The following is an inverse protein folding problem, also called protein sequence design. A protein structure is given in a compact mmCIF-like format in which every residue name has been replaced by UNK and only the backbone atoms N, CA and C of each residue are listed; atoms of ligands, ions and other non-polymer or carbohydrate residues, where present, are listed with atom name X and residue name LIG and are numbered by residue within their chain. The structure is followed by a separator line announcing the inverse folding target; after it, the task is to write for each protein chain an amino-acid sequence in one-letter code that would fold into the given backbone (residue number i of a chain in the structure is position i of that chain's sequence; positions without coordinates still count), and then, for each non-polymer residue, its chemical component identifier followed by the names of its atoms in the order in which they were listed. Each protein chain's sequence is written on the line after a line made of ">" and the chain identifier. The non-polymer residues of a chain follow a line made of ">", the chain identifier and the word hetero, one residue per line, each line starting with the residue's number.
data_IF_330114549883
#
_entry.id   IF_330114549883
#
_cell.length_a   1.000
_cell.length_b   1.000
_cell.length_c   1.000
_cell.angle_alpha   90.00
_cell.angle_beta   90.00
_cell.angle_gamma   90.00
#
_symmetry.space_group_name_H-M   'P 1'
#
loop_
_entity.id
_entity.type
_entity.pdbx_description
1 polymer ?
#
# COMPACT_ATOMS: atom_id res chain seq x y z
N UNK A 1 -39.83 -28.55 -77.70
CA UNK A 1 -38.76 -28.85 -76.92
C UNK A 1 -38.64 -29.75 -75.33
N UNK A 2 -37.52 -30.12 -75.08
CA UNK A 2 -36.98 -30.83 -74.17
C UNK A 2 -37.65 -31.56 -73.26
N UNK A 3 -37.85 -32.61 -72.76
CA UNK A 3 -37.17 -33.58 -71.54
C UNK A 3 -37.33 -33.37 -70.07
N UNK A 4 -37.54 -34.57 -69.17
CA UNK A 4 -37.45 -35.87 -69.19
C UNK A 4 -37.31 -36.28 -67.25
N UNK A 5 -38.14 -37.07 -67.67
CA UNK A 5 -37.56 -38.00 -66.12
C UNK A 5 -37.30 -37.50 -64.51
N UNK A 6 -38.84 -38.30 -63.89
CA UNK A 6 -38.38 -39.72 -62.85
C UNK A 6 -37.04 -39.67 -61.53
N UNK A 7 -37.44 -39.77 -60.61
CA UNK A 7 -37.01 -40.83 -59.73
C UNK A 7 -36.09 -40.07 -58.59
N UNK A 8 -36.25 -40.59 -57.44
CA UNK A 8 -35.06 -40.81 -56.10
C UNK A 8 -35.80 -39.56 -55.30
N UNK A 9 -35.87 -39.72 -54.14
CA UNK A 9 -35.61 -40.76 -52.84
C UNK A 9 -34.00 -40.11 -52.59
N UNK A 10 -33.63 -39.68 -52.02
CA UNK A 10 -32.67 -39.44 -51.01
C UNK A 10 -32.36 -39.21 -49.43
N UNK A 11 -32.72 -40.12 -48.83
CA UNK A 11 -32.06 -39.84 -47.10
C UNK A 11 -31.52 -38.38 -46.40
N UNK A 12 -32.24 -37.60 -45.86
CA UNK A 12 -31.63 -36.89 -45.12
C UNK A 12 -31.28 -37.55 -43.84
N UNK A 13 -29.82 -37.43 -43.77
CA UNK A 13 -29.34 -38.24 -42.51
C UNK A 13 -28.84 -36.99 -42.25
N UNK A 14 -29.29 -36.17 -41.72
CA UNK A 14 -28.73 -35.32 -40.92
C UNK A 14 -28.30 -35.61 -40.00
N UNK A 15 -26.91 -35.79 -40.25
CA UNK A 15 -25.79 -35.68 -39.17
C UNK A 15 -25.52 -33.85 -38.40
N UNK A 16 -26.18 -34.13 -37.35
CA UNK A 16 -26.11 -33.51 -36.28
C UNK A 16 -24.56 -33.32 -35.82
N UNK A 17 -23.61 -32.44 -36.56
CA UNK A 17 -22.53 -31.98 -35.87
C UNK A 17 -22.76 -31.23 -34.68
N UNK A 18 -22.93 -32.20 -33.89
CA UNK A 18 -22.78 -31.43 -32.21
C UNK A 18 -21.31 -30.75 -32.49
N UNK A 19 -21.08 -30.01 -32.56
CA UNK A 19 -20.24 -29.11 -32.24
C UNK A 19 -20.50 -28.76 -30.76
N UNK A 20 -19.94 -29.58 -30.17
CA UNK A 20 -19.54 -29.36 -28.26
C UNK A 20 -18.50 -28.18 -28.79
N UNK A 21 -19.05 -27.20 -29.40
CA UNK A 21 -18.75 -25.68 -28.32
C UNK A 21 -18.65 -26.48 -26.42
N UNK A 22 -17.39 -27.01 -26.25
CA UNK A 22 -17.01 -27.52 -24.73
C UNK A 22 -16.56 -26.07 -24.45
N UNK A 23 -17.63 -25.95 -23.57
CA UNK A 23 -17.39 -24.62 -22.90
C UNK A 23 -16.56 -24.80 -21.41
N UNK A 24 -15.50 -25.19 -21.75
CA UNK A 24 -13.94 -24.97 -21.31
C UNK A 24 -13.64 -23.37 -21.30
N UNK A 25 -14.42 -22.71 -21.30
CA UNK A 25 -14.69 -21.11 -20.44
C UNK A 25 -14.14 -21.25 -18.81
N UNK A 26 -12.86 -21.95 -18.38
CA UNK A 26 -12.94 -21.69 -16.77
C UNK A 26 -12.69 -20.36 -16.46
N UNK A 27 -13.56 -19.69 -15.70
CA UNK A 27 -13.37 -18.50 -15.19
C UNK A 27 -12.20 -18.57 -14.13
N UNK A 28 -11.57 -17.00 -14.58
CA UNK A 28 -10.64 -17.05 -14.20
C UNK A 28 -10.69 -17.42 -12.02
N UNK A 29 -9.35 -18.04 -11.60
CA UNK A 29 -9.74 -17.94 -10.39
C UNK A 29 -8.97 -16.90 -9.69
N UNK A 30 -9.72 -16.00 -8.43
CA UNK A 30 -9.34 -15.31 -7.59
C UNK A 30 -9.30 -15.12 -6.37
N UNK A 31 -8.61 -15.39 -5.50
CA UNK A 31 -8.68 -15.87 -4.02
C UNK A 31 -7.70 -14.82 -3.32
N UNK A 32 -8.32 -13.86 -2.67
CA UNK A 32 -7.87 -12.50 -1.76
C UNK A 32 -7.58 -13.46 -0.56
N UNK A 33 -5.92 -13.41 0.26
CA UNK A 33 -5.99 -14.12 0.82
C UNK A 33 -6.85 -14.24 2.38
N UNK A 34 -7.40 -13.49 2.54
CA UNK A 34 -8.50 -12.07 3.40
C UNK A 34 -9.67 -11.93 2.89
N UNK A 35 -11.09 -11.69 3.71
CA UNK A 35 -11.81 -11.04 3.40
C UNK A 35 -11.77 -9.50 3.99
N UNK A 36 -11.26 -9.49 4.91
CA UNK A 36 -10.71 -7.89 5.64
C UNK A 36 -9.14 -8.04 5.73
N UNK A 37 -8.88 -6.36 5.78
CA UNK A 37 -7.49 -6.26 6.30
C UNK A 37 -7.28 -5.40 6.89
N UNK A 38 -6.62 -4.88 8.14
CA UNK A 38 -5.72 -3.72 8.48
C UNK A 38 -4.84 -2.88 7.68
N UNK A 39 -4.38 -1.93 8.07
CA UNK A 39 -3.17 -1.18 7.42
C UNK A 39 -2.32 -1.65 8.19
N UNK A 40 -0.91 -2.05 7.54
CA UNK A 40 0.45 -1.70 8.23
C UNK A 40 1.29 -0.66 7.68
N UNK A 41 1.91 0.14 8.99
CA UNK A 41 2.63 1.30 8.15
C UNK A 41 1.32 2.52 7.18
N UNK A 42 2.17 2.53 5.72
CA UNK A 42 1.31 3.65 4.98
C UNK A 42 -0.08 3.33 4.67
N UNK A 43 0.16 1.66 4.19
CA UNK A 43 -1.05 1.17 3.56
C UNK A 43 -2.07 0.06 3.72
N UNK A 44 -3.16 -0.52 3.90
CA UNK A 44 -3.20 -2.03 3.69
C UNK A 44 -3.02 -2.45 2.62
N UNK A 45 -2.31 -3.65 2.88
CA UNK A 45 -1.86 -4.89 1.69
C UNK A 45 -2.81 -6.07 1.34
N UNK A 46 -3.94 -5.11 0.38
CA UNK A 46 -4.66 -6.73 -0.21
C UNK A 46 -3.64 -7.55 -0.68
N UNK A 47 -3.81 -8.81 -1.05
CA UNK A 47 -3.15 -10.06 -1.36
C UNK A 47 -3.58 -10.88 -1.56
N UNK A 48 -3.39 -12.53 -3.25
CA UNK A 48 -3.93 -13.41 -3.22
C UNK A 48 -3.09 -13.66 -4.16
N UNK A 49 -4.04 -15.09 -4.70
CA UNK A 49 -3.72 -15.82 -5.86
C UNK A 49 -5.02 -15.20 -6.53
N UNK A 50 -4.57 -15.76 -8.41
CA UNK A 50 -5.12 -15.24 -9.71
C UNK A 50 -4.57 -16.36 -10.27
N UNK A 51 -5.57 -16.31 -10.94
CA UNK A 51 -5.20 -17.24 -12.35
C UNK A 51 -3.75 -16.80 -13.34
N UNK A 52 -2.75 -17.28 -13.93
CA UNK A 52 -1.82 -16.59 -14.44
C UNK A 52 -2.42 -16.34 -15.77
N UNK A 53 -1.51 -15.27 -16.07
CA UNK A 53 -1.83 -14.36 -17.26
C UNK A 53 -3.07 -13.78 -17.10
N UNK A 54 -3.81 -13.50 -16.13
CA UNK A 54 -4.99 -12.70 -15.93
C UNK A 54 -4.73 -11.42 -15.71
N UNK A 55 -5.36 -10.71 -16.94
CA UNK A 55 -5.44 -8.93 -16.23
C UNK A 55 -6.33 -8.80 -14.81
N UNK A 56 -5.36 -8.29 -13.57
CA UNK A 56 -5.72 -7.62 -12.15
C UNK A 56 -6.20 -6.39 -12.81
N UNK A 57 -7.48 -6.07 -12.19
CA UNK A 57 -7.51 -4.31 -11.80
C UNK A 57 -8.28 -4.26 -9.95
N UNK A 58 -8.43 -3.13 -10.02
CA UNK A 58 -9.46 -3.13 -8.81
C UNK A 58 -9.72 -1.36 -8.57
N UNK A 59 -10.71 -1.28 -7.72
CA UNK A 59 -11.12 -0.24 -7.23
C UNK A 59 -11.52 -0.24 -6.04
N UNK A 60 -11.11 1.43 -5.48
CA UNK A 60 -11.32 1.21 -4.15
C UNK A 60 -12.36 2.48 -3.79
N UNK A 61 -13.30 2.38 -3.25
CA UNK A 61 -14.85 2.57 -3.22
C UNK A 61 -15.34 3.27 -4.04
N UNK A 62 -15.66 1.95 -5.45
CA UNK A 62 -16.05 2.85 -6.67
C UNK A 62 -15.34 3.64 -7.38
N UNK A 63 -14.04 4.21 -7.01
CA UNK A 63 -12.84 5.55 -7.78
C UNK A 63 -12.87 4.30 -9.21
N UNK A 64 -11.93 5.03 -9.95
CA UNK A 64 -11.37 4.55 -11.09
C UNK A 64 -10.54 3.63 -11.04
N UNK A 65 -10.85 2.44 -12.00
CA UNK A 65 -9.83 1.32 -11.96
C UNK A 65 -8.45 1.58 -12.09
N UNK A 66 -7.70 0.36 -11.27
CA UNK A 66 -7.02 0.79 -10.99
C UNK A 66 -6.17 -0.63 -11.53
N UNK A 67 -4.92 -0.43 -11.95
CA UNK A 67 -4.43 -2.16 -12.41
C UNK A 67 -3.08 -2.76 -11.61
N UNK A 68 -3.39 -4.34 -11.15
CA UNK A 68 -2.23 -4.37 -10.62
C UNK A 68 -1.39 -5.93 -11.23
N UNK A 69 -0.42 -5.73 -10.71
CA UNK A 69 0.72 -6.71 -11.39
C UNK A 69 0.32 -8.34 -11.31
N UNK A 70 0.16 -8.72 -12.12
CA UNK A 70 -0.03 -10.49 -11.85
C UNK A 70 1.29 -10.91 -12.09
N UNK A 71 1.98 -11.14 -11.00
CA UNK A 71 3.18 -11.96 -10.84
C UNK A 71 3.24 -13.45 -10.47
N UNK A 72 2.93 -13.90 -11.20
CA UNK A 72 3.20 -15.45 -11.83
C UNK A 72 1.59 -16.11 -11.08
N UNK A 73 0.45 -15.56 -11.25
CA UNK A 73 -0.63 -16.53 -10.41
C UNK A 73 -0.93 -15.26 -8.32
N UNK A 74 0.10 -14.39 -8.51
CA UNK A 74 -0.27 -13.29 -7.63
C UNK A 74 -0.08 -12.37 -7.60
N UNK A 75 -1.10 -11.69 -6.42
CA UNK A 75 -1.31 -10.36 -7.08
C UNK A 75 -0.98 -9.48 -5.51
N UNK A 76 -0.72 -8.19 -5.43
CA UNK A 76 -0.52 -8.05 -4.57
C UNK A 76 -1.18 -5.92 -4.39
N UNK A 77 -2.23 -5.32 -4.25
CA UNK A 77 -2.53 -4.27 -4.18
C UNK A 77 -2.53 -3.49 -2.87
N UNK A 78 -2.05 -2.01 -2.90
CA UNK A 78 -1.69 -1.37 -1.80
C UNK A 78 -3.07 -0.40 -1.71
N UNK A 79 -3.95 0.29 -0.49
CA UNK A 79 -4.70 0.56 -0.50
C UNK A 79 -4.41 1.54 0.67
N UNK A 80 -4.02 2.48 0.59
CA UNK A 80 -3.88 3.95 1.59
C UNK A 80 -4.86 3.70 2.26
N UNK A 81 -4.67 3.83 3.67
CA UNK A 81 -5.73 3.98 5.06
C UNK A 81 -5.90 4.84 4.58
N UNK A 82 -7.44 4.66 5.52
CA UNK A 82 -8.44 5.96 5.63
C UNK A 82 -8.90 6.40 7.18
N UNK A 83 -9.58 7.30 7.21
CA UNK A 83 -10.74 7.34 8.47
C UNK A 83 -11.75 6.34 7.96
N UNK A 84 -12.03 5.78 7.23
CA UNK A 84 -13.85 5.34 6.54
C UNK A 84 -13.36 4.04 6.66
N UNK A 85 -13.74 2.81 6.68
CA UNK A 85 -13.84 1.41 6.09
C UNK A 85 -13.74 1.72 4.49
N UNK A 86 -12.76 0.91 3.90
CA UNK A 86 -12.75 1.08 2.23
C UNK A 86 -13.19 -0.40 1.48
N UNK A 87 -13.69 -0.30 0.85
CA UNK A 87 -14.60 -1.03 -0.45
C UNK A 87 -13.74 -1.37 -1.13
N UNK A 88 -12.56 -2.82 -1.31
CA UNK A 88 -11.95 -2.79 -2.28
C UNK A 88 -12.52 -4.12 -3.20
N UNK A 89 -12.92 -3.46 -4.38
CA UNK A 89 -13.79 -4.44 -5.78
C UNK A 89 -12.15 -5.00 -6.70
N UNK A 90 -12.04 -6.45 -6.28
CA UNK A 90 -10.27 -7.23 -7.16
C UNK A 90 -11.08 -7.99 -8.23
N UNK A 91 -10.60 -7.34 -9.58
CA UNK A 91 -11.17 -7.98 -10.57
C UNK A 91 -9.94 -8.61 -11.38
N UNK A 92 -10.42 -10.24 -11.92
CA UNK A 92 -9.34 -10.64 -12.57
C UNK A 92 -10.16 -10.91 -14.09
N UNK A 93 -9.63 -10.64 -15.10
CA UNK A 93 -9.84 -10.94 -16.69
C UNK A 93 -8.66 -12.33 -17.15
N UNK A 94 -9.94 -12.73 -17.82
CA UNK A 94 -8.63 -14.04 -18.43
C UNK A 94 -9.97 -14.21 -19.59
N UNK A 95 -9.31 -14.57 -20.97
CA UNK A 95 -9.85 -14.98 -22.34
C UNK A 95 -11.38 -14.55 -22.20
N UNK A 96 -11.50 -13.72 -22.22
CA UNK A 96 -13.20 -12.88 -22.30
C UNK A 96 -13.85 -13.03 -20.98
N UNK A 97 -13.76 -13.85 -19.59
CA UNK A 97 -13.96 -13.82 -18.60
C UNK A 97 -13.32 -13.12 -17.29
N UNK A 98 -14.88 -12.40 -16.49
CA UNK A 98 -14.31 -11.48 -15.55
C UNK A 98 -15.01 -12.20 -14.33
N UNK A 99 -14.04 -12.25 -13.27
CA UNK A 99 -14.62 -12.55 -11.52
C UNK A 99 -13.99 -11.30 -11.24
N UNK A 100 -15.35 -11.07 -10.23
CA UNK A 100 -14.86 -9.51 -8.79
C UNK A 100 -15.06 -10.58 -7.68
N UNK A 101 -14.14 -10.40 -6.98
CA UNK A 101 -14.14 -10.07 -5.38
C UNK A 101 -13.93 -9.26 -4.50
N UNK A 102 -14.74 -8.75 -3.50
CA UNK A 102 -15.40 -7.82 -2.79
C UNK A 102 -14.27 -8.18 -1.30
N UNK A 103 -13.30 -7.06 -0.78
CA UNK A 103 -12.77 -6.82 0.64
C UNK A 103 -12.76 -5.90 1.39
N UNK A 104 -12.52 -5.66 2.40
CA UNK A 104 -12.93 -4.76 3.28
C UNK A 104 -11.39 -4.15 3.48
N UNK A 105 -10.78 -2.60 3.41
CA UNK A 105 -9.81 -2.62 4.29
C UNK A 105 -10.21 -1.86 5.40
N UNK A 106 -10.25 -2.08 7.14
CA UNK A 106 -10.60 -1.49 7.58
C UNK A 106 -10.08 0.10 8.32
N UNK A 107 -11.29 0.66 8.89
CA UNK A 107 -10.85 2.33 9.24
C UNK A 107 -9.51 2.38 9.98
N UNK A 108 -8.80 2.97 9.87
CA UNK A 108 -7.49 3.63 10.51
C UNK A 108 -7.82 4.24 11.52
N UNK A 109 -6.94 5.45 12.80
CA UNK A 109 -6.82 6.33 13.30
C UNK A 109 -6.18 7.71 12.63
N UNK A 110 -6.62 8.56 12.41
CA UNK A 110 -5.41 10.04 11.98
C UNK A 110 -4.88 10.22 13.37
N UNK A 111 -3.12 10.23 12.77
CA UNK A 111 -2.15 10.71 13.65
C UNK A 111 -2.62 12.21 14.08
N UNK A 112 -2.80 13.06 13.26
CA UNK A 112 -3.17 14.36 13.33
C UNK A 112 -3.70 15.25 12.01
N UNK A 113 -4.36 16.35 12.18
CA UNK A 113 -4.68 17.20 11.25
C UNK A 113 -3.58 17.43 10.31
N UNK A 114 -3.56 17.55 9.00
CA UNK A 114 -2.22 18.29 8.11
C UNK A 114 -2.29 19.27 8.51
N UNK A 115 -2.76 20.15 8.55
CA UNK A 115 -2.53 21.57 8.53
C UNK A 115 -1.99 21.96 9.72
N UNK A 116 -2.05 20.97 10.63
CA UNK A 116 -1.82 21.43 12.10
C UNK A 116 0.08 20.87 12.05
N UNK A 117 -0.19 19.18 11.29
CA UNK A 117 1.38 18.63 11.07
C UNK A 117 2.44 19.50 10.35
N UNK A 118 1.72 20.22 9.28
CA UNK A 118 2.65 20.93 8.07
C UNK A 118 2.94 22.07 9.27
N UNK A 119 2.32 22.83 9.97
CA UNK A 119 2.53 24.37 10.48
C UNK A 119 3.36 23.67 11.64
N UNK A 120 3.25 22.80 12.67
CA UNK A 120 4.55 22.66 13.98
C UNK A 120 5.60 21.92 12.79
N UNK A 121 5.27 20.58 11.97
CA UNK A 121 6.83 20.89 11.39
C UNK A 121 7.80 21.82 10.74
N UNK A 122 7.07 22.42 10.04
CA UNK A 122 7.76 23.95 9.38
C UNK A 122 8.51 24.42 10.52
N UNK A 123 7.66 24.84 11.95
CA UNK A 123 8.29 25.78 13.17
C UNK A 123 9.37 25.06 13.45
N UNK A 124 9.11 23.58 13.46
CA UNK A 124 10.47 22.82 14.25
C UNK A 124 11.17 23.03 13.01
N UNK A 125 11.35 22.31 12.13
CA UNK A 125 12.26 23.11 11.06
C UNK A 125 12.99 23.94 10.92
N UNK A 126 12.57 24.56 11.64
CA UNK A 126 12.81 26.14 10.86
C UNK A 126 13.85 26.77 12.74
N UNK A 127 13.33 26.10 13.84
CA UNK A 127 13.77 26.32 14.83
C UNK A 127 15.26 25.63 14.66
N UNK A 128 15.11 24.65 14.05
CA UNK A 128 16.48 22.95 14.36
C UNK A 128 16.88 23.58 13.35
N UNK A 129 17.10 24.45 12.33
CA UNK A 129 17.87 24.83 11.25
C UNK A 129 17.55 23.28 10.23
N UNK A 130 16.91 22.65 10.14
CA UNK A 130 16.68 21.61 9.16
C UNK A 130 16.18 22.10 7.92
N UNK A 131 17.27 21.52 7.15
CA UNK A 131 17.44 21.46 5.56
C UNK A 131 15.90 20.87 5.32
N UNK A 132 14.67 21.86 4.48
CA UNK A 132 13.50 20.75 4.07
C UNK A 132 13.13 22.28 3.50
N UNK A 133 11.89 21.86 2.43
CA UNK A 133 10.97 22.69 1.95
C UNK A 133 10.28 23.14 3.13
N UNK A 134 9.60 23.92 3.12
CA UNK A 134 8.18 24.46 4.17
C UNK A 134 7.09 23.35 3.48
N UNK A 135 6.09 22.72 4.23
CA UNK A 135 5.27 22.38 3.99
C UNK A 135 4.18 23.24 3.91
N UNK A 136 3.05 22.79 2.25
CA UNK A 136 2.01 23.59 2.36
C UNK A 136 0.69 23.20 3.17
N UNK A 137 0.18 24.38 3.82
CA UNK A 137 -0.99 24.19 4.50
C UNK A 137 -1.87 23.10 4.35
N UNK A 138 -2.29 22.92 2.75
CA UNK A 138 -3.10 21.71 2.43
C UNK A 138 -1.85 20.72 1.36
N UNK A 139 -2.71 19.74 1.69
CA UNK A 139 -2.14 18.50 0.79
C UNK A 139 -3.06 17.49 -0.08
N UNK A 140 -3.19 17.15 -1.29
CA UNK A 140 -3.92 16.22 -2.08
C UNK A 140 -3.51 14.71 -1.25
N UNK A 141 -4.79 13.90 -1.49
CA UNK A 141 -5.22 12.60 -0.74
C UNK A 141 -4.43 12.21 -1.60
N UNK A 142 -3.55 11.20 -0.99
CA UNK A 142 -2.87 9.63 -0.94
C UNK A 142 -1.61 9.63 -0.34
N UNK A 143 -0.30 9.10 -1.51
CA UNK A 143 0.69 8.77 -0.38
C UNK A 143 1.65 9.72 -1.24
N UNK A 144 2.38 10.81 -0.43
CA UNK A 144 2.99 12.24 -0.79
C UNK A 144 4.43 11.98 -0.30
N UNK A 145 5.29 12.44 -1.01
CA UNK A 145 6.38 12.69 -0.75
C UNK A 145 7.02 14.03 0.05
N UNK A 146 6.98 14.23 1.64
CA UNK A 146 6.99 15.16 2.10
C UNK A 146 8.45 15.73 1.86
N UNK A 147 9.18 15.14 1.88
CA UNK A 147 10.72 15.22 2.11
C UNK A 147 11.48 13.94 1.05
N UNK A 148 12.37 14.31 0.16
CA UNK A 148 13.36 13.03 -0.11
C UNK A 148 14.66 13.65 -0.83
N UNK A 149 15.20 13.14 -0.09
CA UNK A 149 16.74 14.03 -0.07
C UNK A 149 17.86 12.77 -0.34
N UNK A 150 18.95 12.46 -1.39
CA UNK A 150 19.78 11.47 -0.87
C UNK A 150 19.45 10.42 -0.57
N UNK A 151 18.22 9.81 -0.81
CA UNK A 151 17.55 8.78 -1.02
C UNK A 151 16.81 8.06 0.88
N UNK A 152 16.72 9.31 1.25
CA UNK A 152 16.26 9.87 2.49
C UNK A 152 15.01 10.14 2.49
N UNK A 153 13.96 9.75 3.05
CA UNK A 153 12.87 10.05 2.73
C UNK A 153 11.83 10.09 3.70
N UNK A 154 10.65 10.74 3.39
CA UNK A 154 9.55 11.34 4.39
C UNK A 154 8.58 11.04 3.63
N UNK A 155 7.66 10.20 3.82
CA UNK A 155 6.70 9.58 2.92
C UNK A 155 5.22 9.76 4.13
N UNK A 156 3.89 10.52 3.57
CA UNK A 156 2.72 10.30 4.48
C UNK A 156 1.75 10.21 3.49
N UNK A 157 0.69 9.22 3.97
CA UNK A 157 -0.29 8.77 3.52
C UNK A 157 -1.45 10.11 3.95
N UNK A 158 -1.96 10.75 3.35
CA UNK A 158 -2.68 11.88 3.58
C UNK A 158 -4.03 11.58 3.09
N UNK A 159 -5.68 11.67 3.60
CA UNK A 159 -6.38 11.54 3.67
C UNK A 159 -7.58 12.36 4.25
N UNK A 160 -8.53 13.22 3.45
CA UNK A 160 -9.44 14.25 3.88
C UNK A 160 -8.75 15.41 4.54
N UNK A 161 -7.32 16.04 4.12
CA UNK A 161 -6.47 16.58 5.23
C UNK A 161 -6.21 16.17 6.63
N UNK A 162 -6.00 15.06 6.59
CA UNK A 162 -5.59 14.21 7.66
C UNK A 162 -4.42 13.06 7.48
N UNK A 163 -3.56 13.31 8.49
CA UNK A 163 -1.73 12.46 8.24
C UNK A 163 -2.47 11.29 9.05
N UNK A 164 -2.71 10.09 8.02
CA UNK A 164 -3.18 8.84 8.25
C UNK A 164 -2.07 8.11 8.99
N UNK A 165 -0.38 7.86 8.30
CA UNK A 165 0.62 7.46 8.71
C UNK A 165 1.79 8.10 7.96
N UNK A 166 2.75 7.89 8.63
CA UNK A 166 4.07 8.52 8.07
C UNK A 166 4.92 7.41 8.04
N UNK A 167 5.80 7.17 7.08
CA UNK A 167 6.98 6.49 6.96
C UNK A 167 8.35 7.55 7.12
N UNK A 168 9.46 7.48 7.93
CA UNK A 168 10.90 8.03 7.63
C UNK A 168 11.57 6.68 6.84
N UNK A 169 11.75 6.69 6.16
CA UNK A 169 12.99 6.16 5.22
C UNK A 169 14.27 6.48 5.52
N UNK A 170 15.19 5.52 5.83
CA UNK A 170 16.79 6.66 6.03
C UNK A 170 17.88 5.46 5.64
N UNK A 171 18.46 5.42 4.15
CA UNK A 171 19.21 4.51 4.16
C UNK A 171 20.40 3.77 4.58
N UNK A 172 20.44 2.64 4.58
CA UNK A 172 21.41 1.51 5.70
C UNK A 172 22.60 2.13 5.84
N UNK A 173 23.05 2.45 4.04
CA UNK A 173 24.63 3.37 3.67
C UNK A 173 25.12 4.54 4.93
N UNK A 174 23.68 5.53 4.90
CA UNK A 174 24.17 6.38 5.55
C UNK A 174 24.40 6.30 7.42
N UNK A 175 23.87 5.17 7.99
CA UNK A 175 24.09 5.01 9.11
C UNK A 175 25.19 5.08 9.83
N UNK A 176 26.51 4.68 8.36
CA UNK A 176 27.98 4.51 9.02
C UNK A 176 28.09 5.86 9.19
N UNK A 177 27.73 6.91 8.95
CA UNK A 177 28.13 8.17 9.05
C UNK A 177 27.50 9.60 10.10
N UNK A 178 28.27 9.74 10.80
CA UNK A 178 27.74 10.40 12.08
C UNK A 178 26.96 11.56 11.97
N UNK A 179 27.54 12.05 11.02
CA UNK A 179 27.01 13.57 10.22
C UNK A 179 25.06 12.83 10.39
N UNK A 180 24.93 12.11 8.87
CA UNK A 180 23.80 11.82 8.74
C UNK A 180 22.95 10.91 9.70
N UNK A 181 23.46 10.23 10.73
CA UNK A 181 22.53 10.22 11.43
C UNK A 181 22.70 11.27 12.73
N UNK A 182 22.84 12.77 12.80
CA UNK A 182 22.39 13.29 14.01
C UNK A 182 21.59 13.46 12.82
N UNK A 183 21.49 13.94 12.08
CA UNK A 183 20.35 14.16 10.78
C UNK A 183 19.24 13.43 10.91
N UNK A 184 19.33 12.12 10.99
CA UNK A 184 18.19 11.43 11.35
C UNK A 184 17.65 11.22 12.87
N UNK A 185 18.35 11.23 13.89
CA UNK A 185 18.06 11.81 14.97
C UNK A 185 17.43 13.17 15.29
N UNK A 186 17.59 14.27 14.78
CA UNK A 186 16.75 15.56 14.62
C UNK A 186 15.73 15.59 13.76
N UNK A 187 15.58 15.24 12.74
CA UNK A 187 14.69 14.85 12.05
C UNK A 187 13.48 13.64 12.97
N UNK A 188 13.77 12.60 13.42
CA UNK A 188 12.99 11.80 14.11
C UNK A 188 12.50 12.97 15.28
N UNK A 189 13.11 13.51 16.02
CA UNK A 189 12.74 14.47 16.86
C UNK A 189 11.33 15.44 16.24
N UNK A 190 11.94 16.00 15.79
CA UNK A 190 10.78 17.05 14.52
C UNK A 190 9.51 16.13 14.25
N UNK A 191 9.84 15.17 13.47
CA UNK A 191 8.74 14.11 13.11
C UNK A 191 8.01 13.67 13.70
N UNK A 192 8.42 13.42 15.47
CA UNK A 192 7.86 12.78 16.39
C UNK A 192 6.81 13.97 16.73
N UNK A 193 7.51 15.02 17.18
CA UNK A 193 6.96 16.48 18.11
C UNK A 193 5.84 16.76 17.21
N UNK A 194 6.14 16.83 15.90
CA UNK A 194 5.24 17.30 14.75
C UNK A 194 3.54 16.67 14.94
N UNK A 195 3.75 15.05 15.41
CA UNK A 195 2.85 14.69 15.29
C UNK A 195 2.22 14.18 16.80
N UNK A 196 3.00 15.27 17.76
CA UNK A 196 2.52 15.25 19.07
C UNK A 196 2.88 14.27 20.13
N UNK A 197 3.64 13.31 19.84
CA UNK A 197 4.79 12.76 20.65
C UNK A 197 5.55 13.21 21.38
N UNK A 198 6.25 13.04 22.54
CA UNK A 198 7.52 13.61 22.66
C UNK A 198 8.76 13.35 22.17
N UNK A 199 9.30 13.96 21.15
CA UNK A 199 10.19 13.70 20.40
C UNK A 199 11.83 13.00 20.97
N UNK A 200 11.99 13.81 22.41
CA UNK A 200 13.21 13.16 23.11
C UNK A 200 13.15 12.07 23.67
N UNK A 201 12.19 11.62 24.51
CA UNK A 201 11.93 10.54 25.00
C UNK A 201 11.67 9.30 23.67
N UNK A 202 11.01 9.29 22.41
CA UNK A 202 11.02 8.64 21.04
C UNK A 202 12.56 8.52 20.38
N UNK A 203 13.45 9.33 20.62
CA UNK A 203 14.66 9.30 20.19
C UNK A 203 15.78 8.47 21.32
N UNK A 204 15.53 8.48 22.54
CA UNK A 204 16.03 7.79 23.51
C UNK A 204 15.75 6.33 23.30
N UNK A 205 14.58 6.21 23.47
CA UNK A 205 13.80 4.57 23.08
C UNK A 205 14.53 3.84 22.17
N UNK A 206 14.31 4.85 20.63
CA UNK A 206 15.04 4.35 19.57
C UNK A 206 16.42 3.67 20.01
N UNK A 207 17.50 4.81 20.78
CA UNK A 207 18.73 4.82 20.82
C UNK A 207 19.05 2.95 21.58
N UNK A 208 18.12 2.97 23.00
CA UNK A 208 17.66 1.75 23.45
C UNK A 208 17.38 0.54 22.46
N UNK A 209 16.59 0.81 21.69
CA UNK A 209 16.14 -0.38 20.58
C UNK A 209 17.46 -0.74 19.96
N UNK A 210 18.10 0.32 19.59
CA UNK A 210 19.38 0.01 19.02
C UNK A 210 20.42 -0.59 19.37
N UNK A 211 20.89 -0.39 20.58
CA UNK A 211 21.41 -0.87 21.27
C UNK A 211 21.31 -2.59 21.69
N UNK A 212 20.35 -2.60 21.54
CA UNK A 212 19.75 -4.16 22.07
C UNK A 212 19.34 -4.76 21.17
N UNK A 213 18.85 -4.54 20.27
CA UNK A 213 19.43 -4.96 18.49
C UNK A 213 20.88 -5.36 18.39
N UNK A 214 22.14 -4.16 18.53
CA UNK A 214 23.35 -4.95 18.33
C UNK A 214 23.63 -5.42 19.24
N UNK A 215 23.01 -6.31 20.90
CA UNK A 215 23.74 -7.10 21.68
C UNK A 215 22.88 -8.63 21.90
N UNK A 216 22.30 -8.22 20.34
CA UNK A 216 21.68 -9.97 19.82
C UNK A 216 20.20 -10.27 20.00
N UNK A 217 19.41 -9.11 20.21
CA UNK A 217 18.40 -9.32 20.63
C UNK A 217 17.03 -9.01 19.20
N UNK A 218 16.45 -10.33 18.71
CA UNK A 218 15.98 -10.29 17.29
C UNK A 218 14.34 -9.33 17.47
N UNK A 219 14.50 -9.49 18.75
CA UNK A 219 12.53 -9.06 18.50
C UNK A 219 13.10 -7.37 18.64
N UNK A 220 12.25 -6.37 17.53
CA UNK A 220 12.49 -5.11 17.90
C UNK A 220 11.03 -4.34 18.44
N UNK A 221 11.01 -4.20 19.09
CA UNK A 221 9.41 -3.67 19.92
C UNK A 221 9.03 -2.42 19.27
N UNK A 222 7.97 -2.10 19.10
CA UNK A 222 7.43 -1.30 18.71
C UNK A 222 7.32 -0.09 19.78
N UNK A 223 7.86 1.20 19.72
CA UNK A 223 8.02 2.56 20.72
C UNK A 223 6.76 3.19 20.97
N UNK A 224 5.95 3.15 21.82
CA UNK A 224 4.57 3.75 21.75
C UNK A 224 4.71 4.91 22.92
N UNK A 225 5.02 6.40 22.50
CA UNK A 225 4.67 7.63 23.21
C UNK A 225 3.11 8.60 22.41
N UNK A 226 2.26 8.97 23.41
CA UNK A 226 1.18 9.76 23.66
C UNK A 226 0.73 9.26 22.13
N UNK A 227 -0.21 8.01 22.18
CA UNK A 227 -0.58 7.30 21.24
C UNK A 227 -0.39 7.39 19.86
N UNK A 228 0.74 7.73 19.62
CA UNK A 228 1.62 7.25 18.29
C UNK A 228 2.52 6.22 18.16
N UNK A 229 2.52 4.90 17.57
CA UNK A 229 2.95 4.00 17.61
C UNK A 229 4.21 4.22 16.93
N UNK A 230 5.43 3.63 16.63
CA UNK A 230 6.72 3.96 15.99
C UNK A 230 7.19 2.56 15.55
N UNK A 231 6.52 1.81 14.47
CA UNK A 231 7.12 0.35 14.08
C UNK A 231 8.00 0.62 13.10
N UNK A 232 9.35 -0.47 13.32
CA UNK A 232 10.61 -0.10 12.83
C UNK A 232 10.74 -1.36 11.89
N UNK A 233 11.07 -1.06 10.91
CA UNK A 233 11.82 -2.50 10.05
C UNK A 233 13.09 -2.30 9.17
N UNK A 234 13.77 -3.20 9.16
CA UNK A 234 14.79 -3.34 8.66
C UNK A 234 15.08 -4.00 6.90
N UNK A 235 15.43 -3.46 6.40
CA UNK A 235 15.88 -3.81 5.02
C UNK A 235 17.43 -4.17 4.71
N UNK A 236 18.10 -4.57 3.50
CA UNK A 236 19.44 -4.50 3.27
C UNK A 236 19.86 -3.23 2.83
N UNK A 237 18.59 -2.82 2.49
CA UNK A 237 19.06 -0.77 1.71
C UNK A 237 18.33 -0.06 2.51
N UNK A 238 17.46 -0.05 3.02
CA UNK A 238 16.76 1.71 4.12
C UNK A 238 16.47 0.84 5.76
N UNK A 239 16.56 1.16 6.80
CA UNK A 239 15.54 1.55 7.65
C UNK A 239 14.28 2.08 7.67
N UNK A 240 13.22 1.26 8.02
CA UNK A 240 11.60 2.23 7.49
C UNK A 240 10.98 2.25 8.94
N UNK A 241 10.55 3.18 9.26
CA UNK A 241 10.52 3.54 10.78
C UNK A 241 8.99 4.21 9.99
N UNK A 242 7.58 3.51 10.81
CA UNK A 242 6.22 4.19 10.90
C UNK A 242 5.73 4.89 11.87
N UNK A 243 5.05 5.92 11.69
CA UNK A 243 4.41 6.49 12.43
C UNK A 243 2.71 6.38 12.34
N UNK A 244 2.06 5.38 13.02
CA UNK A 244 0.72 5.20 13.18
C UNK A 244 -0.08 5.23 14.33
N UNK A 245 -1.85 5.33 14.04
CA UNK A 245 -2.15 5.34 15.38
C UNK A 245 -3.08 4.42 15.41
N UNK A 246 -2.64 3.44 16.66
CA UNK A 246 -3.45 1.96 16.85
C UNK A 246 -4.76 2.62 17.78
#
# INVERSE_FOLDING_TARGET
>A
MKIKKMIASLAVVLGATVALAGCQSSSPSLKPTKTSYGANGLVAVVKGTVSTQAKVTYQIDGATRQSAVNNDGTFVIQVPSSTDAQKVAVQAKKSGQTVTKQVTVKKSKALVAYPQFAMAYNMINKQMKLVATALPMMQKDGLVDLYSVDGVKIRANIQNQKVMSIAYIFPVKDMKSKTKMKDFAMRLIALSTAVGADGQKVLKDYQKLAKDAENGQTIVENIKNKGVTFETSFSDKALYMYLVKK
#
